data_IF_368436371471
#
_entry.id   IF_368436371471
#
_cell.length_a   1.000
_cell.length_b   1.000
_cell.length_c   1.000
_cell.angle_alpha   90.00
_cell.angle_beta   90.00
_cell.angle_gamma   90.00
#
_symmetry.space_group_name_H-M   'P 1'
#
loop_
_entity.id
_entity.type
_entity.pdbx_description
1 polymer ?
#
# COMPACT_ATOMS: atom_id res chain seq x y z
N UNK A 1 3.73 26.77 -20.74
CA UNK A 1 4.07 24.98 -20.59
C UNK A 1 5.28 25.67 -19.35
N UNK A 2 5.89 25.50 -18.13
CA UNK A 2 6.76 24.74 -17.60
C UNK A 2 7.02 23.74 -17.00
N UNK A 3 7.68 22.83 -18.07
CA UNK A 3 9.05 22.46 -17.49
C UNK A 3 9.28 21.76 -16.28
N UNK A 4 9.08 20.34 -15.85
CA UNK A 4 9.54 20.20 -14.49
C UNK A 4 10.51 19.71 -14.25
N UNK A 5 11.85 20.35 -13.27
CA UNK A 5 13.29 19.56 -12.82
C UNK A 5 13.38 18.66 -12.02
N UNK A 6 13.71 17.70 -13.23
CA UNK A 6 14.46 16.58 -12.47
C UNK A 6 15.33 17.01 -11.29
N UNK A 7 16.04 17.11 -10.06
CA UNK A 7 16.83 16.83 -9.53
C UNK A 7 17.05 16.35 -7.81
N UNK A 8 16.98 15.21 -8.23
CA UNK A 8 17.85 14.33 -7.42
C UNK A 8 18.94 15.21 -5.98
N UNK A 9 18.38 14.92 -4.39
CA UNK A 9 19.27 15.36 -3.27
C UNK A 9 19.32 13.96 -2.59
N UNK A 10 19.98 13.51 -2.72
CA UNK A 10 20.80 12.22 -1.89
C UNK A 10 21.45 13.17 -0.81
N UNK A 11 20.45 13.50 0.51
CA UNK A 11 21.38 13.72 2.11
C UNK A 11 21.13 12.92 3.02
N UNK A 12 21.95 12.22 3.35
CA UNK A 12 21.70 11.28 4.57
C UNK A 12 21.85 11.57 5.74
N UNK A 13 21.06 11.89 7.32
CA UNK A 13 21.71 11.57 8.17
C UNK A 13 21.22 10.58 8.98
N UNK A 14 21.34 9.84 9.69
CA UNK A 14 20.63 9.15 10.89
C UNK A 14 20.77 9.70 12.40
N UNK A 15 19.63 8.59 12.78
CA UNK A 15 19.35 8.72 14.12
C UNK A 15 18.49 7.72 14.53
N UNK A 16 19.38 6.49 15.07
CA UNK A 16 18.55 5.30 15.78
C UNK A 16 17.33 5.67 16.78
N UNK A 17 16.35 4.99 16.74
CA UNK A 17 15.20 4.37 17.57
C UNK A 17 15.35 3.08 17.51
N UNK A 18 15.71 2.66 18.68
CA UNK A 18 15.60 0.86 19.45
C UNK A 18 14.43 0.75 19.44
N UNK A 19 13.66 -0.80 18.90
CA UNK A 19 12.89 -1.73 18.68
C UNK A 19 13.28 -3.04 18.41
N UNK A 20 13.82 -3.79 19.25
CA UNK A 20 14.06 -5.47 19.48
C UNK A 20 12.43 -5.59 19.72
N UNK A 21 12.19 -6.79 18.52
CA UNK A 21 12.93 -8.22 18.25
C UNK A 21 12.06 -8.92 16.86
N UNK A 22 13.04 -9.00 15.95
CA UNK A 22 12.77 -9.55 14.85
C UNK A 22 12.56 -10.98 15.19
N UNK A 23 11.47 -11.82 15.14
CA UNK A 23 11.89 -13.36 15.11
C UNK A 23 11.29 -13.60 13.73
N UNK A 24 12.63 -14.06 13.34
CA UNK A 24 12.30 -14.17 12.28
C UNK A 24 11.66 -15.65 11.95
N UNK A 25 10.35 -16.09 11.65
CA UNK A 25 10.73 -17.27 10.59
C UNK A 25 11.58 -16.94 9.09
N UNK A 26 12.06 -18.17 8.77
CA UNK A 26 12.35 -18.08 7.89
C UNK A 26 11.98 -18.21 6.64
N UNK A 27 12.26 -16.44 6.50
CA UNK A 27 11.61 -15.89 4.88
C UNK A 27 11.31 -14.91 5.27
N UNK A 28 11.86 -13.35 4.22
CA UNK A 28 11.84 -12.33 4.14
C UNK A 28 10.21 -11.92 3.92
N UNK A 29 9.78 -10.79 4.89
CA UNK A 29 8.15 -10.20 4.21
C UNK A 29 8.37 -9.72 3.09
N UNK A 30 7.49 -10.15 2.38
CA UNK A 30 7.28 -10.02 0.50
C UNK A 30 6.91 -8.21 0.48
N UNK A 31 5.98 -8.35 1.23
CA UNK A 31 5.85 -6.16 1.82
C UNK A 31 6.66 -5.42 2.12
N UNK A 32 7.53 -5.79 2.91
CA UNK A 32 8.96 -5.04 3.44
C UNK A 32 9.38 -4.78 2.36
N UNK A 33 9.90 -6.42 1.03
CA UNK A 33 11.06 -6.19 0.00
C UNK A 33 10.09 -4.98 -0.98
N UNK A 34 8.63 -4.80 -1.18
CA UNK A 34 8.14 -4.14 -1.92
C UNK A 34 8.41 -4.11 -3.65
N UNK A 35 8.65 -5.49 -3.81
CA UNK A 35 9.19 -5.46 -5.71
C UNK A 35 8.11 -5.36 -6.02
N UNK A 36 9.12 -4.42 -7.02
CA UNK A 36 7.62 -3.56 -8.07
C UNK A 36 7.18 -4.78 -9.04
N UNK A 37 6.39 -5.52 -8.52
CA UNK A 37 6.03 -6.94 -9.55
C UNK A 37 4.78 -6.73 -10.16
N UNK A 38 3.91 -6.28 -9.56
CA UNK A 38 2.48 -4.93 -10.47
C UNK A 38 2.64 -3.80 -10.69
N UNK A 39 1.43 -3.07 -11.20
CA UNK A 39 1.00 -1.71 -10.96
C UNK A 39 0.78 -1.17 -10.06
N UNK A 40 2.09 0.05 -9.94
CA UNK A 40 2.04 0.91 -8.57
C UNK A 40 1.33 2.22 -8.52
N UNK A 41 0.49 2.97 -7.96
CA UNK A 41 -0.22 4.01 -8.05
C UNK A 41 0.52 5.22 -7.20
N UNK A 42 0.52 4.58 -6.31
CA UNK A 42 1.28 5.52 -4.88
C UNK A 42 2.77 5.14 -4.35
N UNK A 43 3.37 6.07 -3.86
CA UNK A 43 4.54 5.78 -3.01
C UNK A 43 4.59 6.75 -2.61
N UNK A 44 5.02 6.64 -0.51
CA UNK A 44 5.42 8.20 -0.16
C UNK A 44 6.29 7.81 1.30
N UNK A 45 6.75 8.31 2.13
CA UNK A 45 7.34 7.80 3.44
C UNK A 45 6.51 6.75 4.35
N UNK A 46 5.32 7.13 4.18
CA UNK A 46 4.07 5.98 5.36
C UNK A 46 3.81 4.98 4.50
N UNK A 47 3.44 4.80 2.78
CA UNK A 47 2.77 3.65 2.32
C UNK A 47 3.20 3.90 1.41
N UNK A 48 2.60 2.45 0.45
CA UNK A 48 2.79 1.73 -1.29
C UNK A 48 1.39 1.79 -1.41
N UNK A 49 0.86 2.36 -2.54
CA UNK A 49 -0.36 1.50 -2.64
C UNK A 49 0.00 1.06 -4.37
N UNK A 50 -0.46 -0.20 -4.57
CA UNK A 50 -0.12 -1.10 -5.62
C UNK A 50 -1.37 -2.28 -5.59
N UNK A 51 -1.55 -2.34 -7.13
CA UNK A 51 -2.37 -3.97 -7.61
C UNK A 51 -1.60 -4.92 -7.13
N UNK A 52 -3.17 -5.68 -6.01
CA UNK A 52 -2.45 -6.86 -5.11
C UNK A 52 -2.66 -8.23 -6.32
N UNK A 53 -1.43 -8.64 -6.81
CA UNK A 53 -1.48 -9.85 -7.61
C UNK A 53 -2.63 -11.10 -7.86
N UNK A 54 -2.99 -11.28 -5.91
CA UNK A 54 -3.77 -12.35 -6.02
C UNK A 54 -5.14 -12.27 -5.98
N UNK A 55 -5.57 -10.85 -5.77
CA UNK A 55 -7.11 -10.45 -5.87
C UNK A 55 -7.19 -9.46 -7.09
N UNK A 56 -6.29 -8.79 -8.05
CA UNK A 56 -6.88 -7.50 -9.05
C UNK A 56 -7.03 -6.25 -8.38
N UNK A 57 -6.70 -5.75 -7.20
CA UNK A 57 -7.38 -4.83 -6.73
C UNK A 57 -6.33 -3.60 -5.94
N UNK A 58 -6.61 -2.63 -6.29
CA UNK A 58 -5.38 -1.70 -5.00
C UNK A 58 -5.72 -1.92 -3.75
N UNK A 59 -4.44 -2.82 -3.13
CA UNK A 59 -4.38 -2.28 -2.51
C UNK A 59 -3.12 -1.71 -1.51
N UNK A 60 -3.67 -0.67 0.10
CA UNK A 60 -2.61 -0.27 0.44
C UNK A 60 -1.80 -1.04 1.72
N UNK A 61 -0.33 -0.74 1.85
CA UNK A 61 0.86 -1.27 2.35
C UNK A 61 1.15 -0.31 3.05
N UNK A 62 1.31 -0.39 4.52
CA UNK A 62 2.11 0.23 5.51
C UNK A 62 3.25 0.18 5.76
N UNK A 63 4.44 0.68 5.51
CA UNK A 63 6.01 0.47 5.16
C UNK A 63 6.39 -0.31 6.68
N UNK A 64 5.81 -0.02 7.81
CA UNK A 64 6.18 -0.19 9.45
C UNK A 64 5.79 -1.79 9.55
N UNK A 65 6.56 -2.75 9.41
CA UNK A 65 6.13 -4.14 9.80
C UNK A 65 5.34 -4.38 11.02
N UNK A 66 4.23 -3.98 10.81
CA UNK A 66 3.17 -4.42 12.33
C UNK A 66 2.14 -4.46 11.59
N UNK A 67 1.15 -5.21 12.65
CA UNK A 67 -0.35 -5.39 11.99
C UNK A 67 -1.27 -4.64 12.33
N UNK A 68 -0.73 -3.48 13.29
CA UNK A 68 -2.20 -3.06 14.44
C UNK A 68 -0.89 -1.16 14.08
N UNK A 69 -1.30 -0.90 12.73
CA UNK A 69 -0.93 0.66 13.05
C UNK A 69 -2.14 1.78 13.49
N UNK A 70 -1.75 2.53 14.56
CA UNK A 70 -2.95 3.57 15.42
C UNK A 70 -3.97 3.59 14.30
N UNK A 71 -5.09 4.01 15.11
CA UNK A 71 -6.30 4.62 14.34
C UNK A 71 -6.20 5.27 13.32
N UNK A 72 -5.54 6.30 13.85
CA UNK A 72 -4.96 8.08 12.77
C UNK A 72 -4.15 7.54 11.44
N UNK A 73 -3.14 6.51 11.57
CA UNK A 73 -2.10 5.92 11.11
C UNK A 73 -3.59 4.65 9.64
N UNK A 74 -4.48 4.26 9.94
CA UNK A 74 -5.24 3.28 9.69
C UNK A 74 -6.17 4.55 8.68
N UNK A 75 -6.93 5.55 9.28
CA UNK A 75 -7.25 6.39 8.67
C UNK A 75 -6.85 7.33 7.45
N UNK A 76 -5.24 7.69 7.34
CA UNK A 76 -4.76 8.10 6.43
C UNK A 76 -4.39 7.38 5.24
N UNK A 77 -3.74 6.03 5.70
CA UNK A 77 -3.89 5.08 4.77
C UNK A 77 -4.91 4.83 3.62
N UNK A 78 -5.98 4.50 4.62
CA UNK A 78 -7.44 4.47 3.99
C UNK A 78 -8.01 6.03 3.20
N UNK A 79 -7.36 6.68 3.59
CA UNK A 79 -7.58 8.12 2.82
C UNK A 79 -6.80 8.23 1.40
N UNK A 80 -5.47 7.55 1.64
CA UNK A 80 -4.71 7.63 0.40
C UNK A 80 -5.14 6.67 -0.04
N UNK A 81 -5.75 5.17 -0.08
CA UNK A 81 -6.19 4.24 -0.97
C UNK A 81 -7.35 4.76 -1.69
N UNK A 82 -8.41 5.70 -0.89
CA UNK A 82 -9.37 6.63 -1.87
C UNK A 82 -9.30 7.07 -2.70
N UNK A 83 -8.32 8.33 -2.35
CA UNK A 83 -7.63 8.96 -3.41
C UNK A 83 -7.18 8.29 -4.96
N UNK A 84 -6.41 7.26 -4.79
CA UNK A 84 -6.06 6.21 -5.89
C UNK A 84 -7.26 5.94 -6.17
N UNK A 85 -8.16 4.99 -6.00
CA UNK A 85 -9.54 4.68 -6.36
C UNK A 85 -10.38 5.78 -7.27
N UNK A 86 -10.20 6.68 -6.90
CA UNK A 86 -11.15 7.91 -7.53
C UNK A 86 -10.50 8.38 -8.43
N UNK A 87 -9.05 8.16 -8.71
CA UNK A 87 -8.28 8.80 -9.81
C UNK A 87 -8.04 7.60 -10.91
N UNK A 88 -8.07 6.41 -10.55
CA UNK A 88 -7.49 5.21 -11.39
C UNK A 88 -8.66 4.02 -11.48
N UNK A 89 -10.21 4.10 -11.44
CA UNK A 89 -11.13 3.10 -11.19
C UNK A 89 -12.03 3.40 -10.91
N UNK A 90 -12.95 2.71 -11.68
CA UNK A 90 -14.40 3.26 -12.07
C UNK A 90 -15.45 2.24 -10.91
N UNK A 91 -15.46 2.51 -9.58
CA UNK A 91 -15.79 1.66 -9.00
C UNK A 91 -15.92 2.41 -7.51
N UNK A 92 -17.17 2.42 -6.74
CA UNK A 92 -17.49 2.56 -5.68
C UNK A 92 -16.51 1.66 -4.41
N UNK A 93 -15.67 2.28 -3.25
CA UNK A 93 -14.71 1.07 -3.08
C UNK A 93 -15.40 0.79 -1.49
N UNK A 94 -15.12 -0.68 -0.84
CA UNK A 94 -15.22 -1.13 0.85
C UNK A 94 -13.89 -1.17 1.02
N UNK A 95 -13.14 -1.01 2.11
CA UNK A 95 -12.35 -1.40 3.17
C UNK A 95 -12.57 -2.59 3.33
N UNK A 96 -11.56 -3.76 2.76
CA UNK A 96 -10.90 -5.21 3.56
C UNK A 96 -10.24 -4.87 4.22
N UNK A 97 -9.71 -4.89 5.60
CA UNK A 97 -8.72 -5.33 6.59
C UNK A 97 -8.23 -6.35 6.47
N UNK A 98 -8.58 -7.75 6.07
CA UNK A 98 -8.31 -9.23 5.95
C UNK A 98 -7.36 -9.14 5.93
N UNK A 99 -6.14 -9.37 6.31
CA UNK A 99 -4.52 -9.51 5.65
C UNK A 99 -4.09 -10.59 5.48
N UNK A 100 -5.20 -11.98 5.44
CA UNK A 100 -5.09 -13.30 5.24
C UNK A 100 -3.43 -14.11 4.88
N UNK A 101 -2.77 -14.14 3.81
CA UNK A 101 -1.32 -14.45 3.67
C UNK A 101 -0.34 -13.89 4.45
N UNK A 102 -0.48 -12.63 4.57
CA UNK A 102 0.60 -11.39 5.27
C UNK A 102 -0.07 -10.92 6.43
N UNK A 103 -0.31 -11.86 7.53
CA UNK A 103 -1.04 -11.17 8.49
C UNK A 103 -0.30 -10.11 9.69
N UNK A 104 1.05 -10.38 9.62
CA UNK A 104 1.47 -9.56 10.68
C UNK A 104 2.35 -8.41 10.01
N UNK A 105 1.93 -8.36 8.25
CA UNK A 105 2.42 -6.91 8.34
C UNK A 105 0.86 -6.03 7.39
N UNK A 106 0.43 -4.67 8.26
CA UNK A 106 -0.83 -4.19 7.66
C UNK A 106 -0.78 -4.12 6.44
N UNK A 107 -1.69 -4.31 5.78
CA UNK A 107 -2.02 -3.81 4.23
C UNK A 107 -3.97 -4.08 4.40
N UNK A 108 -4.41 -3.51 3.65
CA UNK A 108 -5.60 -3.24 3.19
C UNK A 108 -6.00 -3.26 1.83
N UNK A 109 -7.37 -3.53 1.25
CA UNK A 109 -7.31 -3.89 -0.33
C UNK A 109 -8.93 -2.87 -0.09
N UNK A 110 -8.43 -2.11 -1.24
CA UNK A 110 -10.16 -1.54 -2.01
C UNK A 110 -11.18 -2.35 -2.91
N UNK A 111 -11.72 -3.19 -2.26
CA UNK A 111 -12.84 -3.99 -2.93
C UNK A 111 -14.15 -3.33 -3.46
N UNK A 112 -14.49 -3.19 -4.88
CA UNK A 112 -16.32 -2.76 -5.04
C UNK A 112 -16.71 -3.10 -3.98
N UNK A 113 -17.93 -2.16 -3.78
CA UNK A 113 -19.08 -2.48 -3.03
C UNK A 113 -20.21 -3.24 -4.10
N UNK A 114 -20.89 -4.44 -3.93
CA UNK A 114 -21.99 -4.72 -4.13
C UNK A 114 -21.25 -5.72 -5.55
N UNK A 115 -20.25 -6.04 -6.13
CA UNK A 115 -19.58 -6.56 -7.39
C UNK A 115 -18.72 -7.76 -6.79
N UNK A 116 -18.47 -8.13 -7.76
CA UNK A 116 -17.22 -9.08 -8.46
C UNK A 116 -15.84 -8.43 -8.61
N UNK A 117 -14.99 -8.93 -7.77
CA UNK A 117 -13.37 -8.69 -7.65
C UNK A 117 -12.30 -9.32 -8.96
N UNK A 118 -11.22 -9.04 -9.42
CA UNK A 118 -10.59 -9.91 -10.30
C UNK A 118 -9.90 -8.93 -11.44
N UNK A 119 -8.92 -9.91 -12.34
CA UNK A 119 -8.72 -9.06 -13.26
C UNK A 119 -9.81 -8.50 -14.77
N UNK A 120 -9.82 -7.55 -14.58
CA UNK A 120 -11.10 -6.40 -15.78
C UNK A 120 -12.00 -5.69 -14.96
N UNK A 121 -11.53 -5.38 -13.74
CA UNK A 121 -12.01 -3.86 -13.03
C UNK A 121 -11.67 -2.92 -14.04
N UNK A 122 -12.98 -2.04 -14.24
CA UNK A 122 -12.99 -0.81 -14.98
C UNK A 122 -11.80 0.57 -14.38
N UNK A 123 -11.20 0.47 -15.36
CA UNK A 123 -10.02 1.52 -15.05
C UNK A 123 -10.62 2.79 -15.19
N UNK A 124 -10.50 4.33 -14.38
CA UNK A 124 -11.02 5.68 -14.85
C UNK A 124 -9.85 5.72 -15.93
N UNK A 125 -10.45 6.53 -17.31
CA UNK A 125 -9.95 6.64 -18.34
C UNK A 125 -8.90 7.80 -18.30
#
# INVERSE_FOLDING_TARGET
MPSVPMFVKCVRRSTLRSGEMSIFGSGGCELCEAARMSEWFYEDEECWIAECESCAVPMVVWREHDANPSEEVRTRLHEKLEKVVEEFFDFEMRIDNNMRTIPDHYHAHARPKGGFYGYGLRRAK
#
